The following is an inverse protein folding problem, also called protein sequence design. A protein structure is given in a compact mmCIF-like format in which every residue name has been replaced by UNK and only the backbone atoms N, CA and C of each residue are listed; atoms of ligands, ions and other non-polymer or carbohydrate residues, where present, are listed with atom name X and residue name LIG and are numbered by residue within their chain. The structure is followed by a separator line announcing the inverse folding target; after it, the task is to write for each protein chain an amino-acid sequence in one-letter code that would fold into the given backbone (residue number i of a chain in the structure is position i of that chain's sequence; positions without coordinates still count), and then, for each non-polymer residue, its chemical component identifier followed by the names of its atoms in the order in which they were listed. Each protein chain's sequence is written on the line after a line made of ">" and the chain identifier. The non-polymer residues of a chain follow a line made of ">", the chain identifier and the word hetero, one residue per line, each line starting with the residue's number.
data_IF_959806012337
#
_entry.id   IF_959806012337
#
_cell.length_a   1.000
_cell.length_b   1.000
_cell.length_c   1.000
_cell.angle_alpha   90.00
_cell.angle_beta   90.00
_cell.angle_gamma   90.00
#
_symmetry.space_group_name_H-M   'P 1'
#
loop_
_entity.id
_entity.type
_entity.pdbx_description
1 polymer ?
#
# COMPACT_ATOMS: atom_id res chain seq x y z
N UNK A 1 -26.64 -2.84 -0.96
CA UNK A 1 -25.03 -2.66 -1.08
C UNK A 1 -23.90 -1.59 -0.74
N UNK A 2 -23.53 -1.01 -1.17
CA UNK A 2 -22.47 -0.15 -0.35
C UNK A 2 -23.26 0.41 1.10
N UNK A 3 -24.23 0.91 1.30
CA UNK A 3 -24.47 1.17 2.55
C UNK A 3 -24.54 -0.28 4.22
N UNK A 4 -24.85 -1.11 3.03
CA UNK A 4 -24.78 -2.78 4.10
C UNK A 4 -23.37 -2.97 3.95
N UNK A 5 -22.41 -2.87 2.72
CA UNK A 5 -21.19 -3.48 3.59
C UNK A 5 -20.23 -2.18 4.64
N UNK A 6 -20.77 -0.93 4.44
CA UNK A 6 -20.31 0.12 5.56
C UNK A 6 -20.79 -0.26 7.01
N UNK A 7 -22.27 -0.52 6.52
CA UNK A 7 -22.26 -1.16 8.08
C UNK A 7 -21.89 -2.06 8.65
N UNK A 8 -21.51 -3.59 7.71
CA UNK A 8 -20.89 -4.77 7.74
C UNK A 8 -19.59 -4.46 8.53
N UNK A 9 -18.93 -3.95 8.13
CA UNK A 9 -17.69 -3.12 7.77
C UNK A 9 -17.22 -2.16 9.55
N UNK A 10 -18.39 -1.32 9.66
CA UNK A 10 -18.96 -0.94 10.85
C UNK A 10 -18.37 -1.30 12.19
N UNK A 11 -17.30 -1.57 12.56
CA UNK A 11 -16.74 -2.33 14.08
C UNK A 11 -15.82 -2.45 15.11
N UNK A 12 -16.19 -1.73 16.25
CA UNK A 12 -14.93 -1.92 17.60
C UNK A 12 -14.28 -3.19 17.42
N UNK A 13 -13.60 -3.19 18.78
CA UNK A 13 -12.77 -4.47 19.11
C UNK A 13 -14.07 -4.92 20.33
N UNK A 14 -14.71 -4.10 20.82
CA UNK A 14 -15.50 -4.74 22.09
C UNK A 14 -17.30 -4.93 21.00
N UNK A 15 -17.46 -4.48 20.34
CA UNK A 15 -18.62 -5.43 19.67
C UNK A 15 -18.02 -6.59 18.52
N UNK A 16 -17.02 -6.66 18.43
CA UNK A 16 -16.25 -7.62 17.35
C UNK A 16 -17.23 -9.26 17.91
N UNK A 17 -18.28 -9.79 16.88
CA UNK A 17 -18.56 -11.02 17.15
C UNK A 17 -17.96 -12.24 17.13
N UNK A 18 -16.94 -12.16 16.47
CA UNK A 18 -15.80 -12.90 15.77
C UNK A 18 -15.83 -13.80 14.04
N UNK A 19 -14.78 -14.34 14.09
CA UNK A 19 -15.01 -14.68 12.65
C UNK A 19 -15.76 -14.93 12.30
N UNK A 20 -16.41 -16.30 12.71
CA UNK A 20 -17.23 -16.94 11.99
C UNK A 20 -18.81 -16.35 11.49
N UNK A 21 -19.35 -15.40 12.72
CA UNK A 21 -20.44 -14.74 12.47
C UNK A 21 -19.95 -13.49 11.40
N UNK A 22 -18.79 -12.90 11.12
CA UNK A 22 -18.69 -11.89 10.21
C UNK A 22 -18.71 -12.82 8.94
N UNK A 23 -17.79 -14.15 8.95
CA UNK A 23 -18.49 -14.37 8.01
C UNK A 23 -19.97 -15.08 7.18
N UNK A 24 -20.85 -15.42 8.10
CA UNK A 24 -22.08 -15.91 7.87
C UNK A 24 -22.62 -14.63 7.23
N UNK A 25 -22.43 -13.04 7.95
CA UNK A 25 -22.63 -11.52 7.77
C UNK A 25 -21.97 -11.21 6.23
N UNK A 26 -21.37 -11.39 5.63
CA UNK A 26 -20.47 -11.37 4.71
C UNK A 26 -21.06 -12.27 3.72
N UNK A 27 -21.03 -13.59 3.84
CA UNK A 27 -22.06 -14.60 2.74
C UNK A 27 -23.11 -14.37 2.96
N UNK A 28 -24.08 -13.21 3.76
CA UNK A 28 -25.21 -12.98 3.37
C UNK A 28 -25.74 -11.78 2.20
N UNK A 29 -24.21 -11.14 2.79
CA UNK A 29 -24.12 -9.82 1.26
C UNK A 29 -23.59 -10.15 0.25
N UNK A 30 -22.58 -11.40 -0.19
CA UNK A 30 -22.43 -12.11 -1.56
C UNK A 30 -23.62 -12.55 -1.62
N UNK A 31 -24.62 -13.61 -1.35
CA UNK A 31 -25.68 -13.81 -2.18
C UNK A 31 -26.95 -12.68 -2.23
N UNK A 32 -27.00 -11.90 -1.33
CA UNK A 32 -28.06 -10.82 -1.98
C UNK A 32 -27.06 -10.15 -3.23
N UNK A 33 -25.92 -9.62 -3.35
CA UNK A 33 -25.77 -9.08 -4.60
C UNK A 33 -25.36 -9.78 -5.99
N UNK A 34 -25.66 -11.49 -6.08
CA UNK A 34 -25.54 -12.51 -7.23
C UNK A 34 -27.18 -12.57 -6.92
N UNK A 35 -27.84 -12.52 -6.29
CA UNK A 35 -29.31 -13.12 -6.54
C UNK A 35 -30.39 -11.76 -7.03
N UNK A 36 -29.42 -10.74 -6.67
CA UNK A 36 -30.13 -9.28 -7.00
C UNK A 36 -30.48 -9.04 -9.17
N UNK A 37 -29.91 -9.66 -9.41
CA UNK A 37 -29.73 -9.74 -11.17
C UNK A 37 -29.58 -8.70 -11.69
N UNK A 38 -28.76 -7.52 -11.33
CA UNK A 38 -28.60 -6.57 -11.45
C UNK A 38 -26.40 -6.53 -12.21
N UNK A 39 -26.16 -6.77 -13.24
CA UNK A 39 -25.08 -7.54 -13.76
C UNK A 39 -23.93 -6.49 -12.86
N UNK A 40 -24.13 -5.21 -12.60
CA UNK A 40 -22.94 -4.84 -11.29
C UNK A 40 -22.54 -5.32 -10.31
N UNK A 41 -24.13 -5.90 -9.52
CA UNK A 41 -24.24 -6.22 -8.52
C UNK A 41 -23.37 -7.61 -8.50
N UNK A 42 -24.24 -8.47 -9.23
CA UNK A 42 -23.52 -9.90 -9.68
C UNK A 42 -22.00 -9.51 -9.62
N UNK A 43 -21.33 -8.33 -10.27
CA UNK A 43 -19.93 -8.91 -10.80
C UNK A 43 -19.27 -8.40 -9.46
N UNK A 44 -19.72 -7.61 -8.54
CA UNK A 44 -19.36 -6.61 -7.38
C UNK A 44 -19.62 -7.62 -6.16
N UNK A 45 -20.32 -9.04 -6.33
CA UNK A 45 -20.53 -9.78 -5.11
C UNK A 45 -19.64 -11.04 -5.50
N UNK A 46 -19.22 -11.53 -6.90
CA UNK A 46 -18.07 -12.14 -7.26
C UNK A 46 -16.53 -11.78 -6.89
N UNK A 47 -16.35 -10.22 -7.09
CA UNK A 47 -15.41 -9.34 -6.37
C UNK A 47 -15.38 -9.71 -4.73
N UNK A 48 -16.07 -9.79 -4.27
CA UNK A 48 -16.28 -9.48 -2.74
C UNK A 48 -15.47 -11.29 -2.40
N UNK A 49 -16.41 -12.18 -2.66
CA UNK A 49 -16.10 -13.77 -2.81
C UNK A 49 -14.68 -14.37 -3.08
N UNK A 50 -13.98 -13.40 -3.60
CA UNK A 50 -12.80 -13.53 -4.41
C UNK A 50 -11.70 -13.30 -2.97
N UNK A 51 -12.10 -11.97 -2.71
CA UNK A 51 -11.13 -11.30 -1.69
C UNK A 51 -11.78 -11.70 -0.34
N UNK A 52 -12.61 -12.84 0.01
CA UNK A 52 -13.47 -12.92 1.24
C UNK A 52 -12.57 -13.18 2.76
N UNK A 53 -11.69 -14.00 2.26
CA UNK A 53 -10.11 -14.40 2.97
C UNK A 53 -9.47 -13.12 3.56
N UNK A 54 -9.32 -11.79 2.90
CA UNK A 54 -8.17 -10.54 3.06
C UNK A 54 -9.21 -10.02 3.87
N UNK A 55 -11.02 -9.75 3.31
CA UNK A 55 -12.00 -8.67 4.15
C UNK A 55 -12.00 -9.16 5.31
N UNK A 56 -12.03 -10.80 5.63
CA UNK A 56 -12.16 -11.22 6.88
C UNK A 56 -11.14 -11.27 8.08
N UNK A 57 -9.75 -11.17 7.14
CA UNK A 57 -8.60 -11.00 7.74
C UNK A 57 -8.26 -9.49 8.35
N UNK A 58 -9.52 -8.65 7.25
CA UNK A 58 -9.04 -6.96 8.16
C UNK A 58 -9.49 -6.71 9.34
N UNK A 59 -10.78 -7.60 9.92
CA UNK A 59 -10.94 -7.59 11.02
C UNK A 59 -10.05 -8.28 12.19
N UNK A 60 -9.03 -8.54 12.25
CA UNK A 60 -8.14 -9.14 13.02
C UNK A 60 -7.55 -7.69 13.76
N UNK A 61 -7.31 -7.69 15.36
CA UNK A 61 -7.32 -7.01 15.98
C UNK A 61 -5.54 -7.15 16.55
N UNK A 62 -4.54 -5.91 16.56
CA UNK A 62 -3.20 -6.41 16.94
C UNK A 62 -2.95 -5.22 18.15
N UNK A 63 -2.48 -5.33 19.18
CA UNK A 63 -2.91 -3.71 20.38
C UNK A 63 -3.38 -3.15 20.41
N UNK A 64 -4.75 -3.52 20.34
CA UNK A 64 -5.96 -2.72 20.31
C UNK A 64 -6.48 -1.44 18.68
N UNK A 65 -5.69 -2.26 17.79
CA UNK A 65 -5.93 -1.41 16.03
C UNK A 65 -6.35 -2.39 15.39
N UNK A 66 -7.08 -1.98 14.55
CA UNK A 66 -7.40 -2.96 13.40
C UNK A 66 -6.12 -3.43 12.51
N UNK A 67 -5.95 -3.93 12.41
CA UNK A 67 -5.14 -4.34 11.06
C UNK A 67 -5.86 -4.11 10.02
N UNK A 68 -5.02 -2.62 8.78
CA UNK A 68 -5.61 -1.74 7.97
C UNK A 68 -4.21 -1.49 7.08
N UNK A 69 -4.91 -1.05 5.73
CA UNK A 69 -3.69 -0.75 4.71
C UNK A 69 -3.17 0.72 4.67
N UNK A 70 -3.66 1.51 5.63
CA UNK A 70 -3.22 2.89 6.11
C UNK A 70 -1.92 2.84 5.83
N UNK A 71 -1.06 2.24 7.15
CA UNK A 71 0.43 2.44 7.38
C UNK A 71 1.30 2.27 5.77
N UNK A 72 1.16 0.45 5.13
CA UNK A 72 1.31 0.69 3.73
C UNK A 72 1.20 1.80 2.78
N UNK A 73 -0.37 2.10 2.85
CA UNK A 73 -0.60 3.34 1.72
C UNK A 73 0.34 4.33 2.09
N UNK A 74 0.54 5.42 3.11
CA UNK A 74 1.23 5.87 4.18
C UNK A 74 2.54 5.98 3.27
N UNK A 75 3.65 4.76 3.32
CA UNK A 75 4.86 4.51 2.72
C UNK A 75 4.40 4.61 1.50
N UNK A 76 3.70 4.10 0.50
CA UNK A 76 3.33 4.09 -1.02
C UNK A 76 3.32 5.36 -1.74
N UNK A 77 2.59 6.19 -0.97
CA UNK A 77 2.29 7.78 -0.96
C UNK A 77 3.80 8.42 -0.96
N UNK A 78 4.47 8.07 0.25
CA UNK A 78 5.59 9.01 0.25
C UNK A 78 6.52 7.92 -0.39
N UNK A 79 6.90 7.10 -1.59
CA UNK A 79 7.74 6.43 -2.46
C UNK A 79 7.48 7.77 -3.28
N UNK A 80 6.11 7.66 -3.93
CA UNK A 80 5.52 8.39 -4.81
C UNK A 80 5.94 9.40 -5.22
N UNK A 81 6.04 10.80 -4.02
CA UNK A 81 6.49 11.93 -3.70
C UNK A 81 7.88 12.04 -4.37
N UNK A 82 8.70 11.04 -3.57
CA UNK A 82 10.31 11.12 -3.55
C UNK A 82 10.49 11.05 -5.42
N UNK A 83 9.53 10.01 -6.22
CA UNK A 83 9.70 9.58 -7.51
C UNK A 83 9.46 10.93 -8.39
N UNK A 84 8.61 11.43 -8.32
CA UNK A 84 7.89 12.72 -8.36
C UNK A 84 8.69 13.54 -8.66
N UNK A 85 9.14 14.21 -7.04
CA UNK A 85 10.41 15.59 -7.01
C UNK A 85 11.45 15.06 -7.79
N UNK A 86 11.92 13.68 -8.19
CA UNK A 86 13.17 13.28 -8.47
C UNK A 86 13.15 13.50 -9.93
N UNK A 87 11.96 13.67 -10.30
CA UNK A 87 11.34 13.74 -12.05
C UNK A 87 11.58 11.91 -12.35
N UNK A 88 11.86 10.90 -11.51
CA UNK A 88 11.83 9.75 -11.83
C UNK A 88 13.52 9.26 -11.52
N UNK A 89 13.79 8.01 -11.41
CA UNK A 89 14.99 7.69 -11.59
C UNK A 89 15.50 6.68 -12.84
N UNK A 90 16.31 6.99 -13.10
CA UNK A 90 17.06 6.22 -14.44
C UNK A 90 18.16 5.11 -13.72
N UNK A 91 18.32 4.74 -12.49
CA UNK A 91 19.48 4.29 -11.87
C UNK A 91 18.45 3.68 -10.85
N UNK A 92 18.04 2.18 -10.82
CA UNK A 92 17.57 1.47 -9.83
C UNK A 92 18.04 1.55 -8.59
N UNK A 93 19.27 1.29 -8.31
CA UNK A 93 19.93 0.73 -6.93
C UNK A 93 20.22 2.34 -6.54
N UNK A 94 20.42 3.35 -7.08
CA UNK A 94 19.90 4.65 -6.11
C UNK A 94 18.85 4.99 -6.14
N UNK A 95 18.12 4.60 -6.62
CA UNK A 95 16.57 5.12 -6.35
C UNK A 95 15.65 4.30 -5.12
N UNK A 96 16.50 2.76 -5.03
CA UNK A 96 16.09 1.98 -3.62
C UNK A 96 17.00 2.15 -2.65
N UNK A 97 17.95 2.77 -2.32
CA UNK A 97 19.26 3.41 -1.44
C UNK A 97 18.52 4.94 -0.85
N UNK A 98 17.98 5.59 -1.47
CA UNK A 98 17.31 6.78 -1.73
C UNK A 98 16.03 6.53 -0.52
N UNK A 99 14.99 5.55 -1.05
CA UNK A 99 13.90 5.35 -0.47
C UNK A 99 14.68 4.45 0.60
N UNK A 100 14.65 3.79 0.57
CA UNK A 100 15.65 2.93 2.11
C UNK A 100 16.37 4.31 3.01
N UNK A 101 16.72 5.02 2.54
CA UNK A 101 17.41 6.19 3.61
C UNK A 101 16.19 6.97 4.35
N UNK A 102 15.54 7.07 3.29
CA UNK A 102 14.22 8.20 3.52
C UNK A 102 13.29 7.88 5.00
N UNK A 103 13.32 6.00 4.69
CA UNK A 103 12.21 5.85 5.57
C UNK A 103 12.55 5.28 6.97
N UNK A 104 14.36 5.14 6.78
CA UNK A 104 15.14 4.75 8.37
C UNK A 104 15.66 5.76 8.81
N UNK A 105 14.62 6.47 9.46
CA UNK A 105 15.57 7.60 10.48
C UNK A 105 16.46 7.19 11.53
N UNK A 106 16.33 6.29 11.92
CA UNK A 106 17.00 5.71 12.72
C UNK A 106 18.93 4.85 12.28
N UNK A 107 18.50 4.62 11.27
CA UNK A 107 20.38 3.86 10.47
C UNK A 107 20.83 5.30 10.66
N UNK A 108 22.12 5.16 11.27
CA UNK A 108 23.48 6.16 10.70
C UNK A 108 24.05 5.62 9.81
N UNK A 109 24.59 6.47 8.88
CA UNK A 109 25.53 6.00 7.94
C UNK A 109 26.98 5.82 8.41
N UNK A 110 27.56 4.92 8.58
CA UNK A 110 28.99 4.57 9.07
C UNK A 110 29.66 4.86 7.79
N UNK A 111 30.73 5.93 8.38
CA UNK A 111 31.82 6.51 6.95
C UNK A 111 32.59 5.50 6.83
N UNK A 112 32.94 4.20 7.56
CA UNK A 112 33.51 3.28 7.48
C UNK A 112 33.11 2.50 6.46
N UNK A 113 32.32 2.65 6.11
CA UNK A 113 31.57 1.44 5.22
C UNK A 113 32.03 1.26 3.43
N UNK A 114 32.68 1.14 3.19
CA UNK A 114 33.25 1.61 1.40
C UNK A 114 32.02 0.97 0.85
N UNK A 115 31.43 1.99 0.67
CA UNK A 115 30.14 1.67 -0.48
C UNK A 115 31.03 1.80 -2.14
N UNK A 116 30.31 0.66 -2.88
CA UNK A 116 30.44 0.76 -4.08
C UNK A 116 29.81 1.95 -5.00
N UNK A 117 30.61 2.30 -5.42
CA UNK A 117 30.18 3.54 -6.77
C UNK A 117 29.05 3.35 -7.26
N UNK A 118 28.08 3.66 -6.74
CA UNK A 118 26.57 3.61 -7.54
C UNK A 118 26.65 5.01 -8.60
N UNK A 119 27.39 5.74 -8.98
CA UNK A 119 26.83 6.66 -9.75
C UNK A 119 27.34 6.62 -11.32
N UNK A 120 26.60 6.60 -11.70
CA UNK A 120 26.50 5.86 -13.75
C UNK A 120 28.32 7.06 -13.99
N UNK A 121 28.92 6.55 -14.97
CA UNK A 121 29.93 7.42 -15.61
C UNK A 121 28.34 8.11 -16.56
N UNK A 122 29.03 9.65 -16.52
CA UNK A 122 28.29 10.66 -17.44
C UNK A 122 29.39 10.74 -18.26
N UNK A 123 28.45 11.68 -19.51
CA UNK A 123 29.75 12.15 -20.70
C UNK A 123 30.59 13.18 -19.94
N UNK A 124 31.83 13.32 -20.31
CA UNK A 124 32.93 14.58 -19.86
C UNK A 124 32.23 15.35 -20.42
N UNK A 125 32.13 16.39 -19.76
CA UNK A 125 31.56 18.18 -19.61
C UNK A 125 32.55 18.54 -20.68
N UNK A 126 32.01 18.93 -22.13
CA UNK A 126 32.84 19.66 -23.28
C UNK A 126 33.07 21.02 -22.41
N UNK A 127 34.35 21.51 -23.13
CA UNK A 127 35.04 22.71 -23.22
C UNK A 127 34.35 24.18 -23.38
N UNK A 128 34.89 24.76 -21.88
CA UNK A 128 34.09 25.96 -21.73
C UNK A 128 34.16 26.94 -22.93
N UNK A 129 33.39 27.67 -23.61
CA UNK A 129 33.53 28.98 -24.23
C UNK A 129 33.75 30.07 -23.49
N UNK A 130 35.17 30.67 -23.70
CA UNK A 130 35.03 31.77 -23.42
C UNK A 130 34.73 32.65 -24.35
N UNK A 131 33.77 33.80 -24.02
CA UNK A 131 34.25 34.94 -24.96
C UNK A 131 35.18 36.28 -24.53
N UNK A 132 35.95 36.07 -25.70
CA UNK A 132 37.13 37.32 -25.70
C UNK A 132 36.25 38.37 -25.98
#
# INVERSE_FOLDING_TARGET
>A
MKEQYFDFNQITEETYTGRPEKEKELDRLILNCIESGIIQMVKCGKTLNEWKTEILNSFIWVDRKRVSNGPVEGKNSYIKKILFNANGFVNFERAQNKIMYSQNHSQRYSPNKKQRVIKRKGKPRGKYKKSN
#
